data_IF_660536818917
#
_entry.id   IF_660536818917
#
_cell.length_a   1.000
_cell.length_b   1.000
_cell.length_c   1.000
_cell.angle_alpha   90.00
_cell.angle_beta   90.00
_cell.angle_gamma   90.00
#
_symmetry.space_group_name_H-M   'P 1'
#
loop_
_entity.id
_entity.type
_entity.pdbx_description
1 polymer ?
#
# COMPACT_ATOMS: atom_id res chain seq x y z
N UNK A 1 -4.25 18.57 -6.26
CA UNK A 1 -4.83 18.16 -7.43
C UNK A 1 -4.32 18.31 -8.78
N UNK A 2 -3.33 19.47 -8.98
CA UNK A 2 -2.75 19.72 -10.32
C UNK A 2 -1.57 18.67 -10.83
N UNK A 3 -1.08 17.81 -9.91
CA UNK A 3 0.14 17.01 -10.21
C UNK A 3 -0.98 15.48 -10.66
N UNK A 4 -1.55 15.50 -9.69
CA UNK A 4 -2.25 14.34 -9.38
C UNK A 4 -2.93 13.80 -10.87
N UNK A 5 -3.39 15.21 -11.78
CA UNK A 5 -4.20 15.65 -13.34
C UNK A 5 -3.35 15.30 -14.25
N UNK A 6 -1.92 15.65 -14.13
CA UNK A 6 -0.76 15.66 -14.80
C UNK A 6 -0.32 13.94 -15.22
N UNK A 7 -0.31 13.09 -14.00
CA UNK A 7 -0.22 11.80 -14.04
C UNK A 7 -1.35 11.08 -14.92
N UNK A 8 -3.03 11.19 -14.52
CA UNK A 8 -3.50 10.81 -14.97
C UNK A 8 -3.69 10.87 -16.59
N UNK A 9 -3.52 12.30 -16.92
CA UNK A 9 -3.29 12.60 -18.72
C UNK A 9 -2.51 11.14 -19.34
N UNK A 10 -0.95 11.47 -18.36
CA UNK A 10 0.23 10.70 -18.95
C UNK A 10 -0.28 9.47 -19.12
N UNK A 11 -0.59 8.71 -17.78
CA UNK A 11 -0.68 7.23 -17.56
C UNK A 11 -2.35 6.69 -17.89
N UNK A 12 -2.43 5.63 -19.23
CA UNK A 12 -3.84 4.75 -19.28
C UNK A 12 -4.32 4.64 -17.85
N UNK A 13 -3.50 3.97 -17.09
CA UNK A 13 -3.68 3.17 -15.75
C UNK A 13 -3.92 3.82 -14.59
N UNK A 14 -3.91 5.33 -14.49
CA UNK A 14 -4.02 6.00 -13.54
C UNK A 14 -5.56 6.69 -13.60
N UNK A 15 -6.33 6.36 -12.36
CA UNK A 15 -7.45 7.78 -12.43
C UNK A 15 -7.30 8.01 -11.26
N UNK A 16 -7.96 9.78 -11.72
CA UNK A 16 -7.65 10.64 -9.87
C UNK A 16 -9.27 11.07 -9.72
N UNK A 17 -9.49 10.30 -8.72
CA UNK A 17 -11.16 10.92 -7.99
C UNK A 17 -10.68 11.85 -6.83
N UNK A 18 -11.42 12.87 -7.20
CA UNK A 18 -11.47 13.98 -6.30
C UNK A 18 -12.55 13.96 -5.07
N UNK A 19 -13.24 14.63 -4.15
CA UNK A 19 -13.71 14.61 -3.49
C UNK A 19 -13.99 16.32 -3.97
N UNK A 20 -15.93 16.20 -3.48
CA UNK A 20 -15.99 17.41 -3.19
C UNK A 20 -15.62 18.63 -2.15
N UNK A 21 -15.61 17.52 -0.99
CA UNK A 21 -15.29 17.91 0.65
C UNK A 21 -14.57 17.59 1.17
N UNK A 22 -13.49 17.72 2.16
CA UNK A 22 -12.93 16.62 2.62
C UNK A 22 -13.71 15.86 3.90
N UNK A 23 -13.44 14.80 2.99
CA UNK A 23 -14.30 13.38 4.18
C UNK A 23 -13.78 12.90 4.78
N UNK A 24 -12.70 13.20 5.53
CA UNK A 24 -11.78 12.34 6.36
C UNK A 24 -11.21 10.59 5.46
N UNK A 25 -10.31 10.28 6.37
CA UNK A 25 -9.45 9.21 5.74
C UNK A 25 -10.10 8.14 5.53
N UNK A 26 -10.94 7.34 6.51
CA UNK A 26 -11.44 6.18 6.56
C UNK A 26 -12.79 6.27 5.33
N UNK A 27 -13.46 7.61 4.89
CA UNK A 27 -13.93 7.66 4.02
C UNK A 27 -13.73 7.96 2.60
N UNK A 28 -12.84 8.07 2.88
CA UNK A 28 -11.43 8.36 1.55
C UNK A 28 -11.17 6.81 1.21
N UNK A 29 -10.89 5.94 1.86
CA UNK A 29 -10.43 4.45 1.59
C UNK A 29 -11.65 3.84 1.37
N UNK A 30 -12.75 3.65 1.96
CA UNK A 30 -13.90 3.43 1.25
C UNK A 30 -13.94 3.43 -0.17
N UNK A 31 -13.81 4.78 -0.38
CA UNK A 31 -14.13 5.52 -1.59
C UNK A 31 -13.14 5.13 -2.92
N UNK A 32 -11.70 4.52 -2.16
CA UNK A 32 -10.75 3.82 -3.32
C UNK A 32 -11.33 2.85 -3.28
N UNK A 33 -11.30 1.84 -2.38
CA UNK A 33 -11.84 0.47 -2.27
C UNK A 33 -13.12 0.22 -3.42
N UNK A 34 -13.89 1.13 -3.13
CA UNK A 34 -15.33 1.17 -4.40
C UNK A 34 -14.85 1.61 -5.36
N UNK A 35 -13.85 1.90 -6.46
CA UNK A 35 -13.04 2.34 -7.23
C UNK A 35 -12.05 1.59 -7.49
N UNK A 36 -12.01 0.25 -6.84
CA UNK A 36 -10.74 -0.28 -7.00
C UNK A 36 -11.25 -1.75 -8.48
N UNK A 37 -10.39 -1.49 -9.01
CA UNK A 37 -10.70 -2.62 -10.54
C UNK A 37 -9.60 -4.02 -10.48
N UNK A 38 -9.95 -4.93 -11.09
CA UNK A 38 -8.75 -6.11 -10.93
C UNK A 38 -9.23 -7.18 -10.14
N UNK A 39 -8.46 -8.08 -9.93
CA UNK A 39 -8.44 -9.81 -9.19
C UNK A 39 -7.90 -8.99 -7.75
N UNK A 40 -6.91 -8.49 -7.89
CA UNK A 40 -6.19 -8.17 -6.32
C UNK A 40 -6.17 -6.47 -6.22
N UNK A 41 -6.53 -5.92 -4.65
CA UNK A 41 -6.55 -4.85 -4.56
C UNK A 41 -5.16 -4.77 -3.49
N UNK A 42 -4.87 -3.13 -3.73
CA UNK A 42 -3.84 -3.00 -2.80
C UNK A 42 -4.32 -1.12 -2.28
N UNK A 43 -4.10 -0.69 -0.85
CA UNK A 43 -4.29 0.16 -0.87
C UNK A 43 -2.53 0.46 0.00
N UNK A 44 -1.92 1.88 -0.63
CA UNK A 44 -0.77 2.73 -0.65
C UNK A 44 -0.96 4.08 -0.03
N UNK A 45 -0.46 4.37 0.85
CA UNK A 45 -0.08 5.57 1.34
C UNK A 45 0.90 7.04 0.43
N UNK A 46 0.05 7.92 0.36
CA UNK A 46 0.51 8.96 -0.24
C UNK A 46 1.71 9.21 0.06
N UNK A 47 2.69 9.40 1.08
CA UNK A 47 3.74 9.99 2.22
C UNK A 47 4.79 8.86 2.00
N UNK A 48 4.35 7.33 1.55
CA UNK A 48 5.05 6.32 1.94
C UNK A 48 6.22 6.32 0.25
N UNK A 49 7.04 5.16 0.49
CA UNK A 49 8.13 5.05 -0.76
C UNK A 49 8.25 3.77 -0.76
N UNK A 50 7.80 2.69 -1.74
CA UNK A 50 7.72 1.12 -1.84
C UNK A 50 8.64 0.65 -2.62
N UNK A 51 9.29 -0.68 -2.06
CA UNK A 51 10.40 -1.14 -3.25
C UNK A 51 9.39 -1.45 -4.58
N UNK A 52 10.30 -1.34 -5.47
CA UNK A 52 9.91 -1.73 -6.62
C UNK A 52 9.16 -2.98 -7.03
N UNK A 53 9.36 -3.95 -5.93
CA UNK A 53 8.97 -5.53 -6.27
C UNK A 53 7.99 -5.88 -5.55
N UNK A 54 7.58 -5.02 -4.57
CA UNK A 54 6.26 -5.14 -3.64
C UNK A 54 5.18 -5.55 -4.18
N UNK A 55 4.61 -5.47 -5.40
CA UNK A 55 3.19 -5.88 -6.17
C UNK A 55 3.78 -7.08 -6.60
N UNK A 56 4.69 -7.53 -6.95
CA UNK A 56 5.36 -8.50 -8.17
C UNK A 56 5.06 -9.79 -6.83
N UNK A 57 6.49 -9.34 -5.51
CA UNK A 57 6.19 -10.51 -4.77
C UNK A 57 5.08 -10.84 -3.60
N UNK A 58 3.86 -9.51 -3.88
CA UNK A 58 2.84 -9.76 -2.82
C UNK A 58 2.13 -10.88 -3.77
N UNK A 59 1.92 -10.39 -4.54
CA UNK A 59 1.29 -11.23 -6.09
C UNK A 59 1.37 -12.71 -6.23
N UNK A 60 2.41 -12.86 -6.23
CA UNK A 60 3.08 -13.91 -6.29
C UNK A 60 2.97 -15.04 -5.09
N UNK A 61 3.01 -13.94 -3.90
CA UNK A 61 2.48 -14.98 -2.36
C UNK A 61 1.20 -15.20 -2.63
N UNK A 62 0.35 -14.49 -2.91
CA UNK A 62 -0.85 -14.97 -3.09
C UNK A 62 -1.35 -16.05 -3.76
N UNK A 63 -0.47 -15.78 -5.23
CA UNK A 63 -1.14 -16.95 -6.14
C UNK A 63 -0.71 -18.00 -5.22
N UNK A 64 0.76 -18.02 -5.04
CA UNK A 64 0.80 -19.85 -4.33
C UNK A 64 0.14 -19.97 -2.96
N UNK A 65 -0.31 -19.16 -2.45
CA UNK A 65 -1.35 -19.28 -1.13
C UNK A 65 -3.21 -19.29 -1.31
N UNK A 66 -2.81 -20.22 -2.44
CA UNK A 66 -4.81 -19.36 -2.67
C UNK A 66 -5.72 -19.64 -1.02
N UNK A 67 -5.23 -20.52 0.11
CA UNK A 67 -5.72 -20.32 0.96
C UNK A 67 -5.66 -18.35 1.79
N UNK A 68 -5.01 -17.77 1.41
CA UNK A 68 -4.62 -16.43 1.73
C UNK A 68 -5.31 -15.72 1.13
N UNK A 69 -5.92 -14.57 1.79
CA UNK A 69 -6.49 -13.38 1.45
C UNK A 69 -6.32 -12.29 1.54
N UNK A 70 -5.44 -11.89 2.05
CA UNK A 70 -4.07 -10.84 2.00
C UNK A 70 -2.89 -10.99 2.50
N UNK A 71 -1.63 -10.28 1.99
CA UNK A 71 -0.88 -10.16 2.57
C UNK A 71 -0.14 -8.69 3.09
N UNK A 72 0.89 -8.99 3.43
CA UNK A 72 1.59 -7.39 4.00
C UNK A 72 2.50 -7.48 4.39
N UNK A 73 3.24 -6.67 4.75
CA UNK A 73 4.74 -6.55 4.35
C UNK A 73 4.89 -6.02 6.32
N UNK A 74 6.39 -6.10 6.46
CA UNK A 74 7.64 -4.73 7.31
C UNK A 74 7.64 -3.78 6.96
N UNK A 75 8.05 -3.02 7.57
CA UNK A 75 7.80 -1.62 7.22
C UNK A 75 9.66 -0.99 7.48
N UNK A 76 10.57 -0.08 7.13
CA UNK A 76 11.57 0.67 7.58
C UNK A 76 10.95 2.07 7.87
N UNK A 77 11.48 2.62 8.94
CA UNK A 77 11.31 3.96 9.31
C UNK A 77 12.03 4.91 8.78
N UNK A 78 11.92 5.79 7.83
CA UNK A 78 12.20 6.93 7.39
C UNK A 78 12.05 8.32 7.88
N UNK A 79 13.43 9.48 7.40
CA UNK A 79 13.27 10.27 7.93
C UNK A 79 13.04 11.00 6.51
N UNK A 80 13.20 12.36 6.55
CA UNK A 80 12.88 13.44 5.23
C UNK A 80 13.81 13.37 4.27
N UNK A 81 14.58 12.93 4.44
CA UNK A 81 16.36 12.69 4.12
C UNK A 81 16.21 11.41 3.65
N UNK A 82 15.12 10.55 3.75
CA UNK A 82 15.49 9.03 3.33
C UNK A 82 16.42 8.89 3.79
N UNK A 83 16.85 8.67 5.15
CA UNK A 83 17.53 7.60 6.20
C UNK A 83 16.63 6.99 7.18
N UNK A 84 17.41 5.45 6.70
CA UNK A 84 16.65 4.59 7.65
C UNK A 84 16.84 5.18 9.14
N UNK A 85 15.79 5.63 9.91
CA UNK A 85 15.85 5.46 11.77
C UNK A 85 15.32 4.43 12.80
N UNK A 86 14.85 3.54 11.85
CA UNK A 86 13.68 2.70 12.87
C UNK A 86 13.20 1.71 11.90
N UNK A 87 12.55 0.57 12.74
CA UNK A 87 11.95 -0.72 11.58
C UNK A 87 10.17 -0.90 12.43
N UNK A 88 9.55 -1.15 11.89
CA UNK A 88 7.82 -1.84 11.95
C UNK A 88 8.16 -3.01 11.48
N UNK A 89 7.93 -3.94 12.19
CA UNK A 89 7.87 -5.80 12.18
C UNK A 89 6.10 -5.54 12.54
N UNK A 90 5.66 -6.86 12.28
CA UNK A 90 4.61 -7.57 12.47
C UNK A 90 5.00 -7.92 13.97
N UNK A 91 4.06 -7.70 14.82
CA UNK A 91 4.78 -8.46 16.24
C UNK A 91 4.09 -9.33 16.27
N UNK A 92 5.46 -10.30 16.84
CA UNK A 92 5.11 -12.09 16.34
C UNK A 92 3.97 -12.72 16.79
N UNK A 93 3.49 -12.12 17.88
CA UNK A 93 2.17 -12.96 18.30
C UNK A 93 0.84 -13.36 17.58
N UNK A 94 1.14 -12.30 16.23
CA UNK A 94 0.07 -12.64 15.18
C UNK A 94 0.14 -13.74 14.68
N UNK A 95 1.33 -14.61 14.55
CA UNK A 95 1.72 -15.76 13.79
C UNK A 95 0.60 -17.05 13.79
N UNK A 96 -0.05 -17.09 15.19
CA UNK A 96 -0.99 -17.85 15.13
C UNK A 96 -2.26 -18.09 14.83
N UNK A 97 -2.88 -16.87 14.10
CA UNK A 97 -3.76 -15.93 13.42
C UNK A 97 -3.54 -15.45 11.96
N UNK A 98 -2.86 -15.54 11.63
CA UNK A 98 -2.23 -15.69 9.83
C UNK A 98 -0.97 -15.95 9.50
N UNK A 99 -1.03 -17.02 7.80
CA UNK A 99 0.75 -17.15 7.28
C UNK A 99 0.90 -15.85 7.22
N UNK A 100 2.12 -15.13 7.50
CA UNK A 100 3.09 -14.27 7.59
C UNK A 100 3.84 -14.37 6.56
N UNK A 101 4.04 -14.26 5.59
CA UNK A 101 5.06 -14.69 4.81
C UNK A 101 6.13 -13.10 4.96
N UNK A 102 7.25 -12.63 5.57
CA UNK A 102 7.39 -11.29 5.22
C UNK A 102 7.89 -11.14 4.00
N UNK A 103 7.47 -9.96 3.39
CA UNK A 103 8.22 -9.16 2.62
C UNK A 103 8.40 -7.67 3.28
N UNK A 104 10.26 -7.30 2.71
CA UNK A 104 10.09 -6.20 3.33
C UNK A 104 9.93 -5.45 2.65
N UNK A 105 9.79 -3.70 2.90
CA UNK A 105 9.04 -2.22 2.34
C UNK A 105 9.82 -1.04 3.64
N UNK A 106 10.00 -0.07 2.54
CA UNK A 106 10.47 0.86 3.30
C UNK A 106 9.07 1.96 3.71
N UNK A 107 8.93 2.70 4.91
CA UNK A 107 7.51 3.42 5.15
C UNK A 107 8.34 4.82 5.28
N UNK A 108 7.70 5.96 4.87
CA UNK A 108 8.01 6.89 5.69
C UNK A 108 6.94 7.36 6.98
N UNK A 109 7.08 7.67 7.77
CA UNK A 109 6.37 8.02 9.03
C UNK A 109 7.03 9.65 9.34
N UNK A 110 5.81 10.38 9.55
CA UNK A 110 5.94 11.74 9.66
C UNK A 110 6.40 11.33 11.06
#
# INVERSE_FOLDING_TARGET
MKILRLYEAKYPHIQVFQNETNIGGEANFTKCIQNMEGEYAAIYHADDVYMPTIVEEEVKFLINNLDCNSVSTSGYEIDDKSIIIGQRFTPLNLEKYAKFNQIELCTKIQ
#
